data_IF_316177517287
#
_entry.id   IF_316177517287
#
_cell.length_a   1.000
_cell.length_b   1.000
_cell.length_c   1.000
_cell.angle_alpha   90.00
_cell.angle_beta   90.00
_cell.angle_gamma   90.00
#
_symmetry.space_group_name_H-M   'P 1'
#
loop_
_entity.id
_entity.type
_entity.pdbx_description
1 polymer ?
#
# COMPACT_ATOMS: atom_id res chain seq x y z
N UNK A 1 27.02 -17.67 -65.79
CA UNK A 1 26.27 -16.66 -65.24
C UNK A 1 25.14 -17.36 -63.90
N UNK A 2 25.67 -17.53 -62.68
CA UNK A 2 24.43 -17.95 -61.93
C UNK A 2 22.96 -17.16 -62.08
N UNK A 3 22.12 -17.43 -62.89
CA UNK A 3 20.69 -17.04 -62.47
C UNK A 3 20.82 -16.91 -61.14
N UNK A 4 20.68 -15.72 -59.95
CA UNK A 4 20.02 -15.64 -58.97
C UNK A 4 18.60 -15.50 -59.26
N UNK A 5 17.50 -16.79 -58.44
CA UNK A 5 15.93 -16.07 -58.58
C UNK A 5 15.79 -15.10 -58.02
N UNK A 6 14.83 -14.33 -58.15
CA UNK A 6 14.61 -13.37 -57.25
C UNK A 6 13.77 -13.07 -56.51
N UNK A 7 13.58 -14.95 -55.89
CA UNK A 7 12.65 -15.55 -54.53
C UNK A 7 14.16 -15.58 -53.68
N UNK A 8 15.02 -16.08 -54.24
CA UNK A 8 16.34 -15.71 -53.54
C UNK A 8 17.15 -14.92 -53.04
N UNK A 9 16.90 -13.73 -53.90
CA UNK A 9 17.55 -12.14 -53.73
C UNK A 9 16.44 -12.15 -51.98
N UNK A 10 15.24 -11.72 -52.64
CA UNK A 10 14.44 -11.62 -51.55
C UNK A 10 14.36 -12.38 -50.05
N UNK A 11 14.71 -14.03 -50.16
CA UNK A 11 15.19 -14.53 -49.12
C UNK A 11 15.98 -13.90 -48.36
N UNK A 12 16.95 -13.72 -49.05
CA UNK A 12 18.66 -13.28 -48.34
C UNK A 12 18.43 -12.19 -47.57
N UNK A 13 17.38 -11.07 -48.38
CA UNK A 13 17.16 -9.64 -47.84
C UNK A 13 16.16 -9.55 -46.51
N UNK A 14 15.62 -10.71 -46.47
CA UNK A 14 14.80 -11.12 -45.37
C UNK A 14 16.14 -11.14 -44.64
N UNK A 15 16.48 -12.22 -44.32
CA UNK A 15 18.09 -12.72 -43.55
C UNK A 15 18.64 -11.41 -43.46
N UNK A 16 19.13 -10.81 -43.84
CA UNK A 16 19.93 -9.47 -43.49
C UNK A 16 19.12 -9.06 -42.51
N UNK A 17 18.07 -8.18 -42.69
CA UNK A 17 16.81 -7.19 -41.73
C UNK A 17 16.90 -8.33 -40.45
N UNK A 18 16.66 -9.84 -40.70
CA UNK A 18 16.57 -10.75 -39.54
C UNK A 18 18.25 -10.64 -38.76
N UNK A 19 19.03 -10.57 -39.41
CA UNK A 19 20.17 -10.51 -38.24
C UNK A 19 20.61 -9.31 -37.80
N UNK A 20 20.33 -8.19 -38.42
CA UNK A 20 20.40 -6.77 -37.56
C UNK A 20 19.09 -6.34 -36.63
N UNK A 21 18.21 -7.16 -36.83
CA UNK A 21 17.84 -7.17 -35.83
C UNK A 21 17.98 -7.95 -34.34
N UNK A 22 18.56 -9.11 -34.76
CA UNK A 22 19.36 -10.06 -33.79
C UNK A 22 20.45 -9.51 -33.06
N UNK A 23 21.26 -8.92 -33.92
CA UNK A 23 22.32 -8.23 -33.07
C UNK A 23 21.98 -6.56 -32.71
N UNK A 24 20.90 -5.95 -32.61
CA UNK A 24 20.13 -4.87 -31.94
C UNK A 24 19.90 -5.51 -30.73
N UNK A 25 19.32 -6.34 -30.60
CA UNK A 25 18.80 -7.18 -29.64
C UNK A 25 19.18 -8.27 -28.83
N UNK A 26 20.89 -8.09 -29.19
CA UNK A 26 21.95 -8.68 -28.60
C UNK A 26 22.54 -7.51 -27.49
N UNK A 27 22.81 -6.61 -28.67
CA UNK A 27 23.41 -5.06 -27.92
C UNK A 27 22.38 -4.64 -26.53
N UNK A 28 21.07 -4.69 -26.44
CA UNK A 28 20.64 -4.24 -25.48
C UNK A 28 20.53 -5.26 -24.51
N UNK A 29 20.85 -6.60 -24.85
CA UNK A 29 20.76 -7.50 -23.68
C UNK A 29 22.44 -7.59 -23.18
N UNK A 30 23.28 -7.19 -23.76
CA UNK A 30 24.98 -6.73 -22.54
C UNK A 30 24.28 -5.33 -22.29
N UNK A 31 23.54 -4.59 -22.73
CA UNK A 31 23.91 -3.31 -21.56
C UNK A 31 22.97 -3.52 -20.26
N UNK A 32 21.99 -4.92 -20.48
CA UNK A 32 21.35 -5.48 -19.18
C UNK A 32 22.38 -6.21 -18.13
N UNK A 33 23.34 -6.81 -18.56
CA UNK A 33 24.54 -7.50 -18.31
C UNK A 33 24.99 -6.79 -17.54
N UNK A 34 25.44 -5.68 -18.22
CA UNK A 34 26.53 -4.16 -17.26
C UNK A 34 26.00 -3.89 -15.99
N UNK A 35 24.18 -3.71 -16.16
CA UNK A 35 23.25 -2.84 -15.58
C UNK A 35 23.52 -3.87 -14.18
N UNK A 36 23.13 -5.31 -14.61
CA UNK A 36 23.32 -6.47 -13.34
C UNK A 36 24.49 -6.52 -12.75
N UNK A 37 25.55 -6.27 -12.97
CA UNK A 37 26.51 -6.20 -12.76
C UNK A 37 27.17 -5.23 -11.73
N UNK A 38 26.54 -3.79 -12.35
CA UNK A 38 26.81 -2.47 -11.13
C UNK A 38 25.88 -2.89 -10.25
N UNK A 39 24.93 -3.63 -10.29
CA UNK A 39 23.56 -3.79 -9.00
C UNK A 39 24.54 -4.96 -7.70
N UNK A 40 24.98 -5.95 -8.22
CA UNK A 40 25.59 -6.94 -7.47
C UNK A 40 27.14 -6.43 -6.81
N UNK A 41 27.63 -5.30 -7.42
CA UNK A 41 28.93 -4.71 -7.24
C UNK A 41 27.96 -3.84 -5.82
N UNK A 42 27.15 -3.19 -6.40
CA UNK A 42 26.43 -2.38 -5.17
C UNK A 42 26.01 -3.28 -3.59
N UNK A 43 25.43 -3.81 -3.83
CA UNK A 43 24.94 -5.27 -2.97
C UNK A 43 26.12 -5.97 -2.33
N UNK A 44 26.94 -6.22 -2.77
CA UNK A 44 27.99 -6.26 -2.18
C UNK A 44 29.12 -5.41 -1.04
N UNK A 45 28.80 -4.10 -1.47
CA UNK A 45 29.10 -3.34 -0.77
C UNK A 45 28.25 -3.05 0.52
N UNK A 46 27.01 -2.80 0.01
CA UNK A 46 26.00 -2.96 1.73
C UNK A 46 26.12 -4.13 2.38
N UNK A 47 26.23 -5.39 2.12
CA UNK A 47 26.81 -6.54 2.93
C UNK A 47 27.66 -6.18 4.07
N UNK A 48 28.61 -5.23 3.25
CA UNK A 48 30.05 -5.41 3.80
C UNK A 48 29.95 -3.62 4.94
N UNK A 49 28.80 -3.36 5.09
CA UNK A 49 28.49 -1.84 5.33
C UNK A 49 28.55 -2.46 7.57
N UNK A 50 29.77 -2.32 7.81
CA UNK A 50 29.29 -2.39 9.54
C UNK A 50 29.09 -1.07 10.48
N UNK A 51 27.96 -1.11 10.49
CA UNK A 51 27.49 0.21 11.25
C UNK A 51 28.74 -0.25 12.39
N UNK A 52 29.24 1.06 12.51
CA UNK A 52 29.73 0.58 13.80
C UNK A 52 29.29 1.40 14.56
N UNK A 53 28.40 0.67 15.79
CA UNK A 53 27.68 1.10 16.63
C UNK A 53 28.50 2.10 17.53
N UNK A 54 28.96 3.16 17.01
CA UNK A 54 29.74 4.27 18.19
C UNK A 54 28.34 3.60 19.24
N UNK A 55 28.94 3.39 20.49
CA UNK A 55 28.73 3.17 21.85
C UNK A 55 27.98 4.77 22.27
N UNK A 56 26.91 5.74 21.51
CA UNK A 56 26.55 6.90 21.76
C UNK A 56 26.00 6.80 23.00
N UNK A 57 26.75 7.22 24.01
CA UNK A 57 25.99 7.24 25.64
C UNK A 57 25.61 8.74 25.85
N UNK A 58 23.55 8.52 25.12
CA UNK A 58 22.75 9.35 25.68
C UNK A 58 22.31 9.89 26.79
N UNK A 59 23.08 9.35 27.99
CA UNK A 59 22.89 9.64 29.11
C UNK A 59 22.86 11.13 29.30
N UNK A 60 23.78 11.83 28.91
CA UNK A 60 23.21 13.39 28.88
C UNK A 60 21.96 14.21 28.03
N UNK A 61 20.99 12.83 27.70
CA UNK A 61 19.92 13.78 26.90
C UNK A 61 18.81 13.55 27.78
N UNK A 62 18.87 12.76 28.87
CA UNK A 62 17.79 12.33 30.06
C UNK A 62 17.93 13.70 30.81
N UNK A 63 17.08 14.41 30.65
CA UNK A 63 16.40 15.34 31.84
C UNK A 63 15.82 15.33 33.05
N UNK A 64 16.96 14.28 34.02
CA UNK A 64 15.87 13.72 35.10
C UNK A 64 15.25 14.84 35.63
N UNK A 65 15.21 16.18 35.78
CA UNK A 65 14.54 17.06 36.45
C UNK A 65 12.76 17.38 35.94
N UNK A 66 12.81 17.66 34.90
CA UNK A 66 11.84 17.45 33.96
C UNK A 66 10.81 16.34 33.85
N UNK A 67 11.58 15.08 34.03
CA UNK A 67 10.78 13.53 34.37
C UNK A 67 10.13 13.77 35.61
N UNK A 68 11.10 13.94 36.39
CA UNK A 68 10.60 14.33 38.15
C UNK A 68 9.42 15.07 38.23
N UNK A 69 9.63 15.84 37.46
CA UNK A 69 8.14 17.26 37.42
C UNK A 69 6.85 16.38 37.43
N UNK A 70 7.38 16.07 35.79
CA UNK A 70 6.26 15.51 34.93
C UNK A 70 5.70 14.28 36.00
N UNK A 71 6.31 13.58 36.74
CA UNK A 71 5.73 11.99 37.29
C UNK A 71 4.94 12.92 38.76
N UNK A 72 5.03 14.15 39.17
CA UNK A 72 4.75 14.79 40.12
C UNK A 72 3.28 15.17 39.96
N UNK A 73 3.38 15.46 38.77
CA UNK A 73 2.06 16.25 37.92
C UNK A 73 0.94 15.05 37.59
N UNK A 74 1.42 14.07 37.05
CA UNK A 74 0.69 13.04 36.97
C UNK A 74 0.12 12.21 38.32
N UNK A 75 1.03 11.42 38.95
CA UNK A 75 0.56 11.68 40.42
C UNK A 75 -0.58 12.53 41.14
N UNK A 76 -0.92 13.63 40.64
CA UNK A 76 -1.52 15.00 41.32
C UNK A 76 -3.01 14.66 40.24
N UNK A 77 -3.10 14.14 38.95
CA UNK A 77 -4.28 14.02 38.28
C UNK A 77 -4.72 12.77 38.97
N UNK A 78 -4.46 11.76 39.20
CA UNK A 78 -4.73 11.00 39.61
C UNK A 78 -5.78 11.06 41.16
N UNK A 79 -5.58 11.55 41.81
CA UNK A 79 -6.05 12.46 42.88
C UNK A 79 -7.08 13.17 43.15
N UNK A 80 -7.15 13.51 42.04
CA UNK A 80 -8.03 15.28 41.81
C UNK A 80 -9.76 14.53 40.65
N UNK A 81 -9.40 13.33 40.70
CA UNK A 81 -10.58 12.66 39.77
C UNK A 81 -11.15 11.62 40.72
N UNK A 82 -11.23 11.65 42.17
CA UNK A 82 -12.21 10.55 43.05
C UNK A 82 -12.97 11.40 43.81
N UNK A 83 -13.19 12.71 43.36
CA UNK A 83 -14.49 13.64 44.16
C UNK A 83 -15.11 14.04 43.08
N UNK A 84 -16.38 13.29 42.41
CA UNK A 84 -17.62 13.78 42.23
C UNK A 84 -18.03 12.98 41.28
N UNK A 85 -18.55 11.73 41.60
CA UNK A 85 -19.94 10.94 40.78
C UNK A 85 -20.56 9.65 41.96
N UNK A 86 -20.60 10.46 43.07
CA UNK A 86 -21.75 9.73 43.84
C UNK A 86 -22.68 10.22 44.02
N UNK A 87 -23.84 10.52 43.61
CA UNK A 87 -25.38 10.69 43.43
C UNK A 87 -26.22 10.99 42.70
N UNK A 88 -26.72 10.11 41.92
CA UNK A 88 -28.40 9.91 42.19
C UNK A 88 -28.16 8.35 40.99
N UNK A 89 -28.97 7.62 41.83
CA UNK A 89 -30.22 6.21 41.32
C UNK A 89 -30.84 6.38 41.45
N UNK A 90 -31.49 5.56 39.88
CA UNK A 90 -32.47 4.50 39.27
C UNK A 90 -33.21 4.06 38.72
N UNK A 91 -33.17 3.38 38.04
CA UNK A 91 -34.21 2.44 37.34
C UNK A 91 -35.36 3.00 36.78
N UNK A 92 -35.32 1.92 35.62
CA UNK A 92 -36.34 2.40 34.60
C UNK A 92 -36.55 1.11 33.39
N UNK A 93 -37.04 -0.01 33.65
CA UNK A 93 -37.71 -1.12 32.67
C UNK A 93 -38.16 -1.21 31.20
N UNK A 94 -37.94 -1.91 30.82
CA UNK A 94 -39.06 -2.77 29.55
C UNK A 94 -38.77 -2.69 28.32
N UNK A 95 -38.10 -3.88 27.75
CA UNK A 95 -38.85 -4.48 26.64
C UNK A 95 -39.52 -3.59 25.78
N UNK A 96 -39.37 -3.63 24.17
CA UNK A 96 -40.39 -3.73 23.28
C UNK A 96 -39.44 -4.17 21.47
N UNK A 97 -40.14 -5.35 21.19
CA UNK A 97 -39.87 -5.74 20.53
C UNK A 97 -40.21 -4.85 19.68
N UNK A 98 -39.73 -4.74 17.76
CA UNK A 98 -41.20 -4.41 16.75
C UNK A 98 -40.68 -5.13 15.77
N UNK A 99 -40.84 -6.13 14.84
CA UNK A 99 -40.48 -6.57 13.59
C UNK A 99 -40.76 -5.59 12.47
N UNK A 100 -40.53 -5.11 11.14
CA UNK A 100 -40.16 -5.73 9.72
C UNK A 100 -39.64 -6.44 9.34
N UNK A 101 -40.54 -7.91 8.92
CA UNK A 101 -39.83 -8.34 8.41
C UNK A 101 -40.01 -7.91 6.67
N UNK A 102 -39.60 -7.33 5.73
CA UNK A 102 -40.05 -7.60 4.16
C UNK A 102 -39.09 -7.53 3.18
N UNK A 103 -39.18 -8.87 2.72
CA UNK A 103 -38.54 -9.65 1.29
C UNK A 103 -39.21 -9.01 -0.16
N UNK A 104 -38.20 -8.38 -0.82
CA UNK A 104 -38.71 -8.80 -2.36
C UNK A 104 -37.42 -8.74 -3.04
N UNK A 105 -37.49 -9.99 -3.53
CA UNK A 105 -36.39 -10.37 -4.37
C UNK A 105 -36.72 -9.39 -5.80
N UNK A 106 -36.15 -9.19 -6.86
CA UNK A 106 -36.42 -10.16 -8.05
C UNK A 106 -34.46 -10.03 -9.12
N UNK A 107 -33.99 -10.61 -9.25
CA UNK A 107 -33.37 -10.75 -11.07
C UNK A 107 -32.40 -10.01 -11.38
N UNK A 108 -31.45 -10.59 -11.66
CA UNK A 108 -30.38 -10.89 -12.75
C UNK A 108 -29.93 -9.70 -13.86
N UNK A 109 -28.97 -9.77 -14.16
CA UNK A 109 -28.26 -8.95 -15.44
C UNK A 109 -27.98 -7.72 -16.47
N UNK A 110 -26.57 -7.25 -15.94
CA UNK A 110 -25.30 -7.06 -17.11
C UNK A 110 -24.01 -6.34 -16.13
N UNK A 111 -23.14 -7.53 -17.19
CA UNK A 111 -22.06 -6.81 -16.75
C UNK A 111 -21.90 -5.36 -17.24
N UNK A 112 -21.64 -4.12 -16.70
CA UNK A 112 -20.18 -3.14 -18.45
C UNK A 112 -18.90 -2.93 -17.34
N UNK A 113 -18.33 -3.41 -18.06
CA UNK A 113 -16.63 -3.03 -18.24
C UNK A 113 -16.44 -1.32 -17.93
N UNK A 114 -15.72 -1.06 -17.15
CA UNK A 114 -15.27 0.16 -16.54
C UNK A 114 -14.22 0.56 -16.74
N UNK A 115 -13.90 1.64 -18.04
CA UNK A 115 -12.95 2.36 -18.80
C UNK A 115 -12.64 3.33 -17.10
N UNK A 116 -11.35 3.32 -17.49
CA UNK A 116 -10.34 3.99 -16.39
C UNK A 116 -10.78 5.57 -17.47
N UNK A 117 -11.49 6.38 -16.52
CA UNK A 117 -11.40 8.16 -16.34
C UNK A 117 -10.94 8.68 -15.46
N UNK A 118 -9.84 9.14 -15.04
CA UNK A 118 -9.62 10.30 -14.04
C UNK A 118 -10.37 11.66 -14.50
N UNK A 119 -11.42 11.80 -13.39
CA UNK A 119 -12.16 13.36 -13.36
C UNK A 119 -12.20 13.60 -11.68
N UNK A 120 -11.43 14.57 -11.88
CA UNK A 120 -11.32 15.43 -10.38
C UNK A 120 -12.71 16.04 -9.90
N UNK A 121 -12.95 15.20 -8.37
CA UNK A 121 -13.91 16.14 -7.63
C UNK A 121 -14.85 17.16 -7.71
N UNK A 122 -16.18 16.24 -7.58
CA UNK A 122 -17.10 16.85 -7.07
C UNK A 122 -17.84 16.14 -5.83
N UNK A 123 -17.81 16.79 -4.67
CA UNK A 123 -18.65 16.24 -3.22
C UNK A 123 -19.12 14.45 -3.53
N UNK A 124 -17.65 13.70 -3.70
CA UNK A 124 -17.95 12.17 -3.58
C UNK A 124 -18.37 11.26 -2.20
N UNK A 125 -18.98 10.58 -2.82
CA UNK A 125 -19.27 9.92 -1.04
C UNK A 125 -18.09 9.62 -0.66
N UNK A 126 -18.12 9.02 0.80
CA UNK A 126 -16.96 8.67 1.29
C UNK A 126 -16.49 7.41 0.73
N UNK A 127 -15.05 7.46 0.36
CA UNK A 127 -14.36 6.63 -0.34
C UNK A 127 -13.59 5.72 0.48
N UNK A 128 -13.48 4.74 0.83
CA UNK A 128 -12.57 3.78 1.15
C UNK A 128 -11.37 3.31 0.61
N UNK A 129 -10.10 3.61 0.82
CA UNK A 129 -9.02 3.13 0.57
C UNK A 129 -8.37 2.14 1.59
N UNK A 130 -6.85 1.27 1.00
CA UNK A 130 -6.37 0.16 1.53
C UNK A 130 -4.52 1.26 1.63
N UNK A 131 -4.50 1.08 2.65
CA UNK A 131 -3.47 2.10 2.86
C UNK A 131 -1.73 0.65 3.77
N UNK A 132 -1.23 0.85 2.99
CA UNK A 132 0.53 0.37 3.74
C UNK A 132 1.08 1.08 4.43
N UNK A 133 1.08 0.86 6.37
CA UNK A 133 1.14 2.07 7.28
C UNK A 133 2.80 1.35 7.61
N UNK A 134 3.78 0.91 6.84
CA UNK A 134 5.32 1.06 7.13
C UNK A 134 6.04 2.34 7.74
N UNK A 135 5.42 3.15 7.23
CA UNK A 135 5.48 5.16 7.95
C UNK A 135 3.91 5.85 7.71
N UNK A 136 3.92 5.96 9.14
CA UNK A 136 2.52 6.81 9.22
C UNK A 136 2.98 8.57 8.47
N UNK A 137 3.72 8.73 7.67
CA UNK A 137 3.90 9.72 7.53
C UNK A 137 3.42 9.67 5.70
N UNK A 138 3.88 8.74 5.03
CA UNK A 138 3.49 8.51 3.29
C UNK A 138 3.34 6.89 3.07
N UNK A 139 2.06 7.01 3.80
CA UNK A 139 1.39 5.64 3.86
C UNK A 139 1.05 5.49 2.19
N UNK A 140 1.73 4.07 1.76
CA UNK A 140 1.24 3.89 0.55
C UNK A 140 -0.22 3.03 0.03
N UNK A 141 -0.71 3.70 -0.65
CA UNK A 141 -2.03 2.98 -0.85
C UNK A 141 -2.21 2.15 -2.45
N UNK A 142 -3.05 0.59 -2.25
CA UNK A 142 -3.16 -0.13 -3.36
C UNK A 142 -4.02 0.49 -4.35
N UNK A 143 -3.44 0.17 -5.67
CA UNK A 143 -3.81 0.55 -6.62
C UNK A 143 -4.50 -1.12 -7.56
N UNK A 144 -4.93 -2.14 -6.81
CA UNK A 144 -5.88 -2.98 -7.25
C UNK A 144 -4.70 -4.02 -7.82
N UNK A 145 -3.39 -3.19 -8.35
CA UNK A 145 -1.84 -4.27 -9.10
C UNK A 145 -0.54 -3.99 -8.43
N UNK A 146 0.02 -2.74 -7.07
CA UNK A 146 0.67 -3.00 -6.31
C UNK A 146 0.42 -1.90 -5.47
N UNK A 147 1.30 -1.56 -4.79
CA UNK A 147 1.45 -0.06 -4.02
C UNK A 147 2.08 0.92 -4.30
N UNK A 148 1.52 2.14 -3.95
CA UNK A 148 1.65 3.30 -4.96
C UNK A 148 1.34 4.27 -3.92
N UNK A 149 2.00 5.71 -4.57
CA UNK A 149 1.61 7.21 -3.14
C UNK A 149 0.29 7.37 -3.13
N UNK A 150 -0.07 8.20 -2.49
CA UNK A 150 -1.49 8.78 -1.14
C UNK A 150 -2.13 9.53 -2.51
N UNK A 151 -3.37 9.19 -2.88
CA UNK A 151 -4.31 9.85 -3.49
C UNK A 151 -4.31 8.78 -5.30
N UNK A 152 -3.31 7.66 -5.31
CA UNK A 152 -3.58 7.18 -6.57
C UNK A 152 -4.01 5.63 -6.29
N UNK A 153 -4.75 5.29 -5.02
CA UNK A 153 -4.87 4.13 -5.04
C UNK A 153 -6.50 3.98 -5.21
N UNK A 154 -6.57 2.60 -5.38
CA UNK A 154 -7.96 2.39 -6.11
C UNK A 154 -9.07 2.89 -4.42
N UNK A 155 -9.91 3.65 -4.97
CA UNK A 155 -11.21 3.95 -4.32
C UNK A 155 -12.18 3.16 -4.12
N UNK A 156 -12.52 2.46 -3.06
CA UNK A 156 -13.91 1.30 -2.92
C UNK A 156 -14.80 2.69 -2.23
N UNK A 157 -16.19 2.05 -3.16
CA UNK A 157 -17.24 3.40 -2.61
C UNK A 157 -18.20 2.58 -1.64
N UNK A 158 -17.32 1.46 -1.02
CA UNK A 158 -18.07 0.35 -0.14
C UNK A 158 -17.37 -0.23 0.87
N UNK A 159 -17.42 -0.10 2.25
CA UNK A 159 -16.83 -0.95 3.35
C UNK A 159 -16.29 -1.93 2.81
N UNK A 160 -17.36 -2.43 2.24
CA UNK A 160 -17.62 -4.20 2.67
C UNK A 160 -16.71 -4.94 1.40
N UNK A 161 -16.68 -4.09 0.21
CA UNK A 161 -15.50 -4.15 -1.30
C UNK A 161 -13.74 -4.24 -0.57
N UNK A 162 -13.84 -2.98 0.24
CA UNK A 162 -12.16 -2.35 1.15
C UNK A 162 -12.19 -3.94 1.63
N UNK A 163 -12.89 -4.15 2.70
CA UNK A 163 -12.83 -5.18 4.01
C UNK A 163 -12.64 -6.86 2.79
N UNK A 164 -13.29 -6.76 1.96
CA UNK A 164 -13.31 -8.28 1.22
C UNK A 164 -11.57 -8.27 0.35
N UNK A 165 -11.24 -6.80 -0.41
CA UNK A 165 -9.98 -6.72 -0.74
C UNK A 165 -8.73 -7.06 0.59
N UNK A 166 -8.56 -5.84 1.71
CA UNK A 166 -8.29 -5.87 2.76
C UNK A 166 -7.98 -7.09 3.28
N UNK A 167 -9.21 -8.33 3.35
CA UNK A 167 -8.49 -9.93 3.82
C UNK A 167 -7.70 -10.36 2.81
N UNK A 168 -8.40 -11.02 1.39
CA UNK A 168 -7.27 -11.25 0.12
C UNK A 168 -5.78 -11.12 0.82
N UNK A 169 -5.28 -9.44 1.33
CA UNK A 169 -3.91 -9.14 0.90
C UNK A 169 -3.12 -9.28 2.22
N UNK A 170 -4.34 -9.58 3.42
CA UNK A 170 -3.46 -9.98 4.77
C UNK A 170 -3.62 -11.35 4.50
N UNK A 171 -4.24 -12.02 3.76
CA UNK A 171 -3.88 -13.54 3.65
C UNK A 171 -3.17 -13.83 2.64
N UNK A 172 -2.45 -12.72 1.71
CA UNK A 172 -1.00 -12.83 0.91
C UNK A 172 0.21 -12.31 1.75
N UNK A 173 0.28 -11.45 2.56
CA UNK A 173 1.28 -10.64 3.27
C UNK A 173 0.08 -10.53 4.59
N UNK A 174 0.56 -11.61 5.82
CA UNK A 174 -0.07 -11.43 6.74
C UNK A 174 0.93 -10.38 7.94
N UNK A 175 2.13 -10.32 7.81
CA UNK A 175 2.98 -9.34 8.06
C UNK A 175 2.84 -8.25 7.63
N UNK A 176 2.25 -7.51 7.00
CA UNK A 176 2.51 -6.54 6.46
C UNK A 176 1.29 -5.58 7.05
N UNK A 177 1.86 -4.27 7.72
CA UNK A 177 1.02 -3.40 8.49
C UNK A 177 0.03 -2.56 7.41
N UNK A 178 -1.26 -3.20 7.33
CA UNK A 178 -2.33 -2.89 6.35
C UNK A 178 -3.44 -2.03 7.17
N UNK A 179 -4.25 -1.20 6.52
CA UNK A 179 -5.04 -0.63 7.12
C UNK A 179 -6.22 -0.25 6.29
N UNK A 180 -7.54 0.03 6.62
CA UNK A 180 -8.49 0.63 5.88
C UNK A 180 -8.69 1.71 6.28
N UNK A 181 -8.83 3.32 5.13
CA UNK A 181 -8.65 4.67 5.57
C UNK A 181 -9.92 4.80 4.75
N UNK A 182 -10.90 5.90 5.36
CA UNK A 182 -12.12 6.62 4.77
C UNK A 182 -11.70 8.00 4.38
N UNK A 183 -12.03 8.06 3.27
CA UNK A 183 -11.52 9.96 2.42
C UNK A 183 -12.90 9.93 2.25
#
# INVERSE_FOLDING_TARGET
MTIMTPELEQRLKNLEVEQDTQDMSLNNLSDFVEEIKKLESILKQIDNYSVDKQKTDYSDLRDLDEIEELERKLAHIDEEDTIDTSNQVQEGRKDKKNNIASLKSFDKTDKPQHKITGTKSTHSAPGYVICLVFDSREPQEWSGKGWCEVGKGLHYTSLERAKQTYQKLKKQWPHYPLKIFKR
#
